data_IF_041025954790
#
_entry.id   IF_041025954790
#
_cell.length_a   1.000
_cell.length_b   1.000
_cell.length_c   1.000
_cell.angle_alpha   90.00
_cell.angle_beta   90.00
_cell.angle_gamma   90.00
#
_symmetry.space_group_name_H-M   'P 1'
#
loop_
_entity.id
_entity.type
_entity.pdbx_description
1 polymer ?
#
# COMPACT_ATOMS: atom_id res chain seq x y z
N UNK A 1 7.06 15.62 3.44
CA UNK A 1 6.32 14.85 4.77
C UNK A 1 4.96 15.38 5.19
N UNK A 2 3.96 14.59 5.29
CA UNK A 2 3.11 14.88 6.02
C UNK A 2 2.87 15.84 7.35
N UNK A 3 1.81 16.70 7.30
CA UNK A 3 1.64 17.65 8.28
C UNK A 3 1.03 17.26 9.51
N UNK A 4 0.51 15.69 9.21
CA UNK A 4 0.16 15.07 10.52
C UNK A 4 -0.47 13.24 9.67
N UNK A 5 -0.44 12.68 10.36
CA UNK A 5 -1.27 11.22 9.94
C UNK A 5 -1.81 10.70 10.92
N UNK A 6 -3.71 10.81 11.21
CA UNK A 6 -4.27 10.23 12.00
C UNK A 6 -4.28 8.66 11.41
N UNK A 7 -4.18 7.82 12.52
CA UNK A 7 -3.87 6.57 12.72
C UNK A 7 -5.85 6.39 12.34
N UNK A 8 -5.84 4.79 12.03
CA UNK A 8 -7.34 4.26 11.60
C UNK A 8 -8.09 3.84 13.38
N UNK A 9 -6.97 3.91 14.48
CA UNK A 9 -7.53 3.84 15.99
C UNK A 9 -7.90 5.34 16.12
N UNK A 10 -6.81 6.46 15.89
CA UNK A 10 -7.66 7.59 16.15
C UNK A 10 -8.92 8.21 15.55
N UNK A 11 -9.31 7.68 14.70
CA UNK A 11 -10.12 8.08 13.49
C UNK A 11 -11.23 7.31 13.91
N UNK A 12 -10.96 6.41 14.01
CA UNK A 12 -12.37 5.10 14.69
C UNK A 12 -12.56 6.09 16.34
N UNK A 13 -11.60 6.22 17.09
CA UNK A 13 -12.27 6.62 18.73
C UNK A 13 -12.54 8.05 18.20
N UNK A 14 -12.55 8.87 17.47
CA UNK A 14 -13.47 10.00 17.14
C UNK A 14 -14.36 9.86 16.94
N UNK A 15 -15.31 8.90 16.54
CA UNK A 15 -16.73 8.74 16.30
C UNK A 15 -17.38 7.47 17.26
N UNK A 16 -16.73 6.88 18.16
CA UNK A 16 -16.92 6.07 18.91
C UNK A 16 -17.06 6.42 20.59
N UNK A 17 -18.04 6.62 21.56
CA UNK A 17 -18.15 6.48 22.92
C UNK A 17 -17.19 5.53 23.62
N UNK A 18 -17.16 4.33 23.28
CA UNK A 18 -16.16 2.95 23.88
C UNK A 18 -15.39 2.30 22.28
N UNK A 19 -13.92 2.60 22.98
CA UNK A 19 -13.10 1.73 22.30
C UNK A 19 -12.32 1.26 22.78
N UNK A 20 -11.77 -0.20 22.76
CA UNK A 20 -11.19 -1.19 23.21
C UNK A 20 -10.02 -1.20 22.17
N UNK A 21 -8.77 -1.94 22.52
CA UNK A 21 -7.61 -2.13 21.37
C UNK A 21 -6.69 -3.16 21.89
N UNK A 22 -6.35 -4.32 21.02
CA UNK A 22 -4.97 -4.88 21.09
C UNK A 22 -4.75 -4.83 19.84
N UNK A 23 -3.32 -4.85 19.48
CA UNK A 23 -2.59 -4.93 18.30
C UNK A 23 -2.69 -6.19 17.69
N UNK A 24 -3.15 -7.36 18.29
CA UNK A 24 -3.12 -8.90 17.53
C UNK A 24 -2.29 -9.16 16.91
N UNK A 25 -1.38 -8.70 15.79
CA UNK A 25 -0.39 -9.04 15.31
C UNK A 25 0.66 -7.97 15.16
N UNK A 26 1.88 -8.59 15.16
CA UNK A 26 3.37 -7.49 14.13
C UNK A 26 3.22 -7.57 12.98
N UNK A 27 2.83 -6.10 12.39
CA UNK A 27 2.35 -6.09 10.89
C UNK A 27 4.16 -4.80 10.03
N UNK A 28 4.94 -4.96 11.40
CA UNK A 28 6.41 -4.35 10.96
C UNK A 28 7.11 -5.21 10.16
N UNK A 29 7.53 -4.69 9.16
CA UNK A 29 8.82 -5.55 7.91
C UNK A 29 10.68 -5.77 9.04
N UNK A 30 10.45 -4.05 9.19
CA UNK A 30 11.89 -3.92 10.45
C UNK A 30 11.49 -3.15 11.62
N UNK A 31 12.34 -3.13 13.00
CA UNK A 31 11.81 -3.70 14.30
C UNK A 31 11.12 -1.35 14.28
N UNK A 32 10.08 -1.23 14.82
CA UNK A 32 9.97 0.09 14.98
C UNK A 32 10.58 1.55 15.40
N UNK A 33 10.57 2.41 15.10
CA UNK A 33 11.42 3.45 14.99
C UNK A 33 11.63 3.85 16.64
N UNK A 34 12.91 3.78 17.21
CA UNK A 34 13.47 4.39 18.10
C UNK A 34 12.64 5.60 18.62
N UNK A 35 12.62 6.71 17.61
CA UNK A 35 12.49 7.83 17.85
C UNK A 35 10.77 7.76 18.30
N UNK A 36 10.12 6.60 18.07
CA UNK A 36 8.44 6.62 18.07
C UNK A 36 8.48 6.86 19.86
N UNK A 37 9.63 5.97 20.68
CA UNK A 37 9.53 6.30 22.12
C UNK A 37 10.45 6.41 22.57
N UNK A 38 11.22 7.26 22.69
CA UNK A 38 12.61 7.91 22.97
C UNK A 38 12.14 9.38 22.83
N UNK A 39 13.13 9.57 24.09
CA UNK A 39 12.98 11.55 24.25
C UNK A 39 14.20 11.78 24.19
N UNK A 40 14.32 12.76 23.68
CA UNK A 40 16.03 14.07 23.34
C UNK A 40 16.76 14.17 24.48
N UNK A 41 17.89 13.90 24.61
CA UNK A 41 18.58 14.36 26.26
C UNK A 41 18.36 15.35 26.81
N UNK A 42 18.27 15.88 28.17
CA UNK A 42 17.72 16.95 28.78
C UNK A 42 16.36 17.60 28.51
N UNK A 43 15.57 16.88 27.52
CA UNK A 43 14.19 17.64 27.26
C UNK A 43 13.03 16.58 27.52
N UNK A 44 11.91 16.82 27.51
CA UNK A 44 10.11 15.99 27.25
C UNK A 44 10.22 15.91 25.63
N UNK A 45 10.74 16.25 24.80
CA UNK A 45 10.55 16.24 23.13
C UNK A 45 10.95 14.84 22.97
N UNK A 46 9.87 14.82 22.36
CA UNK A 46 9.89 13.00 21.76
C UNK A 46 11.25 12.83 20.53
N UNK A 47 11.64 12.00 19.99
CA UNK A 47 12.91 11.72 19.37
C UNK A 47 14.53 11.28 19.63
N UNK A 48 15.17 12.15 18.96
CA UNK A 48 16.73 12.24 19.37
C UNK A 48 17.24 13.37 19.05
N UNK A 49 18.63 13.68 20.11
CA UNK A 49 19.26 14.43 19.35
C UNK A 49 20.44 13.91 18.65
N UNK A 50 21.34 14.76 17.58
CA UNK A 50 22.24 14.05 16.35
C UNK A 50 23.03 15.17 16.60
N UNK A 51 24.62 14.86 16.55
CA UNK A 51 25.56 15.91 16.97
C UNK A 51 26.21 15.29 15.46
N UNK A 52 26.74 16.05 14.87
CA UNK A 52 27.77 16.04 13.99
C UNK A 52 28.89 16.10 13.72
N UNK A 53 30.13 15.58 12.96
CA UNK A 53 31.48 15.71 13.05
C UNK A 53 32.23 15.40 11.44
N UNK A 54 33.15 15.51 11.77
CA UNK A 54 34.16 15.67 10.48
C UNK A 54 34.95 14.76 10.89
N UNK A 55 35.41 14.38 11.74
CA UNK A 55 35.96 13.27 12.12
C UNK A 55 35.81 11.91 13.11
N UNK A 56 36.44 10.58 12.51
CA UNK A 56 35.62 9.50 12.92
C UNK A 56 35.47 9.61 14.81
N UNK A 57 34.65 8.45 15.28
CA UNK A 57 34.48 8.54 16.73
C UNK A 57 35.65 7.77 17.33
N UNK A 58 37.04 7.68 16.80
CA UNK A 58 38.44 7.13 17.36
C UNK A 58 38.98 8.58 18.02
N UNK A 59 38.96 9.49 17.53
CA UNK A 59 39.20 10.83 17.69
C UNK A 59 38.43 11.44 19.54
N UNK A 60 39.63 11.34 20.12
CA UNK A 60 39.14 11.91 21.55
C UNK A 60 38.87 13.36 21.89
N UNK A 61 39.54 14.54 21.18
CA UNK A 61 39.11 15.67 21.40
C UNK A 61 38.46 16.27 20.29
N UNK A 62 37.41 15.55 19.31
CA UNK A 62 36.51 16.16 18.35
C UNK A 62 35.68 17.01 19.30
N UNK A 63 35.18 17.81 18.33
CA UNK A 63 33.78 18.45 18.57
C UNK A 63 32.80 18.78 17.80
N UNK A 64 31.63 18.48 18.07
CA UNK A 64 30.46 18.70 17.11
C UNK A 64 30.60 19.63 15.87
N UNK A 65 30.20 19.85 14.83
CA UNK A 65 30.44 20.84 13.72
C UNK A 65 28.81 21.40 13.52
N UNK A 66 28.03 20.99 14.23
CA UNK A 66 26.43 21.10 14.30
C UNK A 66 25.31 20.27 15.45
N UNK A 67 24.22 20.13 15.46
CA UNK A 67 23.96 19.68 16.21
C UNK A 67 22.03 19.57 15.53
N UNK A 68 21.51 18.63 15.46
CA UNK A 68 20.00 18.60 15.15
C UNK A 68 19.21 17.35 15.63
N UNK A 69 17.86 18.16 15.33
CA UNK A 69 16.87 17.36 16.60
C UNK A 69 16.16 16.94 15.33
N UNK A 70 15.99 15.89 14.89
CA UNK A 70 15.13 14.99 13.90
C UNK A 70 13.77 14.29 14.75
N UNK A 71 12.76 14.31 14.22
CA UNK A 71 11.61 13.72 14.77
C UNK A 71 11.94 12.31 14.65
N UNK A 72 12.67 11.45 13.46
CA UNK A 72 12.21 10.15 12.87
C UNK A 72 14.31 9.68 13.14
N UNK A 73 14.11 8.31 13.32
CA UNK A 73 15.48 7.83 13.45
C UNK A 73 15.13 6.39 12.01
N UNK A 74 14.36 7.46 11.09
CA UNK A 74 14.51 6.72 9.78
C UNK A 74 15.35 7.85 9.39
N UNK A 75 16.51 7.92 8.98
CA UNK A 75 17.01 8.61 8.45
C UNK A 75 17.66 8.72 6.59
N UNK A 76 16.70 9.15 5.80
CA UNK A 76 17.07 9.22 4.47
C UNK A 76 18.38 10.51 4.17
N UNK A 77 19.19 10.24 4.15
CA UNK A 77 20.87 11.41 4.16
C UNK A 77 20.82 11.94 2.60
N UNK A 78 20.12 11.63 1.36
CA UNK A 78 20.04 11.82 0.05
C UNK A 78 19.48 13.58 0.27
N UNK A 79 20.35 14.32 -0.44
CA UNK A 79 20.15 15.70 -0.84
C UNK A 79 20.21 16.36 0.50
N UNK A 80 20.54 16.00 1.85
CA UNK A 80 20.64 16.34 3.21
C UNK A 80 21.91 17.09 2.73
N UNK A 81 22.34 18.68 2.89
CA UNK A 81 23.42 19.25 2.73
C UNK A 81 23.85 19.89 4.15
N UNK A 82 24.84 19.81 4.65
CA UNK A 82 25.33 20.83 5.83
C UNK A 82 26.30 21.63 5.19
N UNK A 83 26.40 23.00 4.80
CA UNK A 83 27.89 23.69 4.20
C UNK A 83 28.87 23.34 4.74
N UNK A 84 29.10 23.06 5.93
CA UNK A 84 30.04 22.25 7.15
C UNK A 84 31.08 21.14 6.38
N UNK A 85 30.29 20.25 5.32
CA UNK A 85 30.55 19.16 4.94
C UNK A 85 31.33 19.19 3.73
N UNK A 86 32.25 19.39 3.02
CA UNK A 86 32.96 19.41 2.19
C UNK A 86 33.08 18.27 1.53
N UNK A 87 32.43 17.01 1.27
CA UNK A 87 32.79 15.59 0.37
C UNK A 87 31.73 15.31 1.51
N UNK A 88 31.78 13.61 1.01
CA UNK A 88 30.28 12.53 1.26
C UNK A 88 30.90 11.70 2.94
N UNK A 89 31.82 12.18 3.06
CA UNK A 89 32.79 11.35 4.58
C UNK A 89 32.23 12.00 5.45
N UNK A 90 31.53 11.95 6.37
CA UNK A 90 31.14 12.73 8.02
C UNK A 90 30.44 11.50 8.76
N UNK A 91 30.26 12.16 10.31
CA UNK A 91 29.71 10.92 11.23
C UNK A 91 29.01 11.77 12.17
N UNK A 92 27.96 10.73 12.42
CA UNK A 92 26.88 11.05 13.88
C UNK A 92 27.05 10.36 14.89
N UNK A 93 26.87 11.56 15.72
CA UNK A 93 26.42 10.34 17.20
C UNK A 93 24.88 10.58 16.87
N UNK A 94 24.20 9.68 17.54
CA UNK A 94 22.76 9.60 17.21
C UNK A 94 22.49 9.33 19.09
N UNK A 95 21.86 10.53 20.18
CA UNK A 95 21.49 9.61 20.98
C UNK A 95 20.00 10.12 21.55
N UNK A 96 19.37 9.35 22.20
CA UNK A 96 17.88 8.92 22.57
C UNK A 96 17.47 8.62 24.05
N UNK A 97 17.12 9.00 24.83
CA UNK A 97 16.88 8.22 26.37
C UNK A 97 15.30 7.95 26.40
N UNK A 98 14.98 6.44 26.75
CA UNK A 98 13.90 5.30 26.50
C UNK A 98 13.64 5.10 27.88
N UNK A 99 12.14 4.81 28.33
CA UNK A 99 11.72 4.61 29.63
C UNK A 99 10.76 3.55 29.45
N UNK A 100 11.32 2.25 30.01
CA UNK A 100 10.94 0.62 29.21
C UNK A 100 9.33 1.11 30.47
N UNK A 101 8.56 0.51 29.85
CA UNK A 101 7.27 0.50 30.18
C UNK A 101 6.37 -0.57 31.19
N UNK A 102 7.88 -1.73 30.71
CA UNK A 102 7.03 -2.95 31.34
C UNK A 102 8.19 -3.58 32.07
N UNK A 103 8.51 -4.39 32.46
CA UNK A 103 9.72 -5.58 32.67
C UNK A 103 9.77 -6.27 31.40
N UNK A 104 11.07 -6.56 30.91
CA UNK A 104 11.19 -7.86 29.79
C UNK A 104 12.17 -7.32 28.73
N UNK A 105 12.19 -7.84 28.06
CA UNK A 105 13.23 -7.76 27.07
C UNK A 105 13.07 -6.98 25.62
N UNK A 106 14.10 -5.55 25.65
CA UNK A 106 14.14 -4.97 24.24
C UNK A 106 14.67 -5.68 23.08
N UNK A 107 14.28 -5.35 22.48
CA UNK A 107 14.60 -5.11 20.74
C UNK A 107 15.55 -3.94 20.24
N UNK A 108 16.48 -3.78 19.77
CA UNK A 108 17.37 -2.54 19.25
C UNK A 108 18.11 -3.38 17.88
N UNK A 109 17.77 -2.04 16.71
CA UNK A 109 18.44 -2.48 15.96
C UNK A 109 18.66 -1.42 15.03
N UNK A 110 19.98 -1.90 14.01
CA UNK A 110 20.27 -1.41 12.85
C UNK A 110 20.03 -1.46 11.57
N UNK A 111 20.08 -0.93 10.67
CA UNK A 111 20.20 -0.61 9.21
C UNK A 111 20.88 0.50 8.60
N UNK A 112 22.11 0.12 7.74
CA UNK A 112 23.04 1.41 7.59
C UNK A 112 22.86 1.51 6.23
N UNK A 113 23.07 2.71 5.10
CA UNK A 113 24.16 2.85 4.16
C UNK A 113 25.41 3.72 4.69
N UNK A 114 26.57 2.95 4.94
CA UNK A 114 27.45 3.56 5.75
C UNK A 114 27.92 2.27 6.72
N UNK A 115 28.27 2.64 7.84
CA UNK A 115 28.62 1.94 9.15
C UNK A 115 27.98 2.33 10.29
N UNK A 116 27.48 1.77 11.52
CA UNK A 116 26.94 2.14 12.84
C UNK A 116 27.00 1.00 13.70
N UNK A 117 27.58 1.31 14.81
CA UNK A 117 27.37 0.74 16.29
C UNK A 117 26.33 1.36 16.94
N UNK A 118 25.34 0.29 17.77
CA UNK A 118 24.57 1.10 19.00
C UNK A 118 24.67 0.33 19.93
N UNK A 119 24.71 1.84 20.85
CA UNK A 119 25.28 1.22 22.90
C UNK A 119 23.91 1.74 23.09
N UNK A 120 24.13 0.67 24.49
CA UNK A 120 22.68 1.43 25.70
C UNK A 120 23.44 1.53 27.01
N UNK A 121 23.82 2.61 27.62
CA UNK A 121 24.66 2.45 28.72
C UNK A 121 25.69 2.30 29.17
N UNK A 122 26.60 2.51 27.50
CA UNK A 122 27.82 2.33 27.15
C UNK A 122 28.20 0.88 27.01
N UNK A 123 27.16 -0.05 26.74
CA UNK A 123 26.92 -1.59 26.45
C UNK A 123 26.82 -1.56 24.86
N UNK A 124 27.87 -2.12 24.24
CA UNK A 124 27.12 -2.57 22.36
C UNK A 124 26.40 -3.60 22.28
N UNK A 125 25.15 -3.26 21.87
CA UNK A 125 23.88 -4.17 21.89
C UNK A 125 23.91 -4.60 20.15
N UNK A 126 24.51 -3.46 19.07
CA UNK A 126 24.52 -3.76 17.81
C UNK A 126 25.52 -3.66 17.18
N UNK A 127 26.34 -4.02 16.28
CA UNK A 127 27.18 -3.96 15.15
C UNK A 127 27.27 -4.25 14.32
N UNK A 128 27.28 -3.01 13.49
CA UNK A 128 27.02 -2.89 11.85
C UNK A 128 27.92 -2.12 10.90
N UNK A 129 28.92 -2.87 11.31
CA UNK A 129 29.93 -1.90 11.06
C UNK A 129 31.07 -3.28 10.18
N UNK A 130 31.47 -4.40 10.80
CA UNK A 130 31.95 -4.93 10.39
C UNK A 130 30.77 -6.60 9.93
N UNK A 131 31.65 -7.33 8.87
CA UNK A 131 30.81 -8.26 8.25
C UNK A 131 29.06 -8.17 7.50
N UNK A 132 28.95 -6.65 7.01
CA UNK A 132 27.76 -6.17 6.62
C UNK A 132 27.13 -7.23 5.53
N UNK A 133 25.89 -7.22 5.53
CA UNK A 133 25.53 -8.31 4.41
C UNK A 133 24.13 -6.86 3.40
N UNK A 134 24.45 -7.25 2.56
CA UNK A 134 23.05 -6.13 1.59
C UNK A 134 21.92 -6.21 1.99
N UNK A 135 21.02 -5.73 1.93
CA UNK A 135 19.74 -5.57 1.89
C UNK A 135 18.87 -4.60 1.59
N UNK A 136 17.62 -4.67 1.39
CA UNK A 136 16.82 -3.71 0.48
C UNK A 136 15.96 -3.00 0.73
N UNK A 137 16.48 -2.10 2.38
CA UNK A 137 15.98 -0.82 3.06
C UNK A 137 17.08 0.07 2.28
N UNK A 138 16.61 1.49 2.38
CA UNK A 138 16.89 2.69 1.51
C UNK A 138 17.20 2.39 0.32
N UNK A 139 16.04 1.96 -0.19
CA UNK A 139 16.02 1.78 -1.86
C UNK A 139 17.12 0.63 -2.38
N UNK A 140 17.07 -0.09 -1.78
CA UNK A 140 18.49 -1.16 -2.12
C UNK A 140 19.87 -1.22 -1.77
N UNK A 141 19.59 -0.05 -1.01
CA UNK A 141 21.43 0.55 -1.15
C UNK A 141 21.82 -0.29 0.95
N UNK A 142 20.75 -0.12 1.36
CA UNK A 142 21.23 -0.67 2.86
C UNK A 142 21.73 -2.04 3.19
N UNK A 143 21.95 -2.10 4.55
CA UNK A 143 22.17 -3.65 5.25
C UNK A 143 21.21 -4.40 5.46
N UNK A 144 21.31 -5.66 5.66
CA UNK A 144 19.71 -6.31 6.42
C UNK A 144 19.84 -5.24 7.36
N UNK A 145 18.25 -5.38 8.44
CA UNK A 145 18.43 -5.45 9.82
C UNK A 145 19.28 -6.06 10.40
N UNK A 146 20.35 -5.10 11.76
CA UNK A 146 20.93 -6.16 12.38
C UNK A 146 20.03 -6.33 13.87
N UNK A 147 19.82 -7.02 14.94
CA UNK A 147 19.29 -7.23 15.70
C UNK A 147 20.26 -7.39 16.95
N UNK A 148 19.66 -6.43 18.14
CA UNK A 148 20.17 -7.03 19.32
C UNK A 148 19.05 -7.13 20.45
N UNK A 149 19.65 -7.28 21.50
CA UNK A 149 18.28 -7.44 22.67
C UNK A 149 19.26 -7.12 24.16
N UNK A 150 18.41 -7.17 24.95
CA UNK A 150 18.78 -6.57 26.55
C UNK A 150 17.73 -6.87 27.40
N UNK A 151 17.88 -7.25 28.34
CA UNK A 151 16.73 -6.78 29.64
C UNK A 151 16.95 -5.35 30.15
N UNK A 152 15.35 -5.15 30.36
CA UNK A 152 14.85 -3.72 30.47
C UNK A 152 14.01 -3.77 31.95
N UNK A 153 13.73 -2.98 32.68
CA UNK A 153 12.95 -2.61 34.10
C UNK A 153 12.36 -1.77 34.29
N UNK A 154 10.86 -1.81 34.36
CA UNK A 154 10.18 -0.80 34.07
C UNK A 154 10.07 0.44 34.90
N UNK A 155 10.02 1.59 34.09
CA UNK A 155 10.46 3.08 34.95
C UNK A 155 12.16 3.42 34.88
N UNK A 156 12.79 2.14 34.49
CA UNK A 156 14.19 3.07 34.40
C UNK A 156 14.38 3.25 32.99
N UNK A 157 15.17 4.79 33.14
CA UNK A 157 15.51 4.91 31.86
C UNK A 157 16.63 4.26 31.29
N UNK A 158 17.03 4.54 30.12
CA UNK A 158 18.09 3.83 29.16
C UNK A 158 18.74 4.59 28.19
N UNK A 159 20.24 5.06 28.18
CA UNK A 159 20.47 5.92 27.24
C UNK A 159 20.93 4.99 26.06
N UNK A 160 20.12 5.76 24.81
CA UNK A 160 20.75 4.55 23.61
C UNK A 160 21.30 5.87 22.80
N UNK A 161 22.89 5.61 22.45
CA UNK A 161 24.02 5.98 22.07
C UNK A 161 24.02 5.94 20.45
N UNK A 162 23.72 5.99 19.35
CA UNK A 162 24.52 5.09 18.21
C UNK A 162 25.67 6.08 17.24
N UNK A 163 26.41 5.78 16.79
CA UNK A 163 27.84 5.95 16.33
C UNK A 163 27.74 5.78 15.00
N UNK A 164 27.69 6.56 13.96
CA UNK A 164 27.37 6.33 12.47
C UNK A 164 28.36 6.89 11.54
N UNK A 165 28.38 6.64 10.86
CA UNK A 165 29.64 6.57 9.65
C UNK A 165 28.85 7.04 8.10
N UNK A 166 29.18 7.78 7.21
CA UNK A 166 28.48 8.20 6.18
C UNK A 166 28.51 7.04 4.91
N UNK A 167 28.07 6.78 4.11
CA UNK A 167 28.17 5.72 3.06
C UNK A 167 29.54 5.15 2.92
N UNK A 168 30.34 5.89 2.17
CA UNK A 168 32.31 5.89 1.90
C UNK A 168 32.96 4.60 3.04
N UNK A 169 31.89 4.93 4.47
CA UNK A 169 32.61 4.16 5.57
C UNK A 169 31.99 2.77 5.50
N UNK A 170 31.38 2.22 4.38
CA UNK A 170 30.61 0.76 4.48
C UNK A 170 31.96 -0.19 3.90
N UNK A 171 31.68 -0.99 4.20
CA UNK A 171 32.47 -2.19 3.56
C UNK A 171 31.84 -2.89 2.55
N UNK A 172 30.48 -2.84 2.41
CA UNK A 172 30.31 -3.33 1.35
C UNK A 172 30.63 -2.67 -0.02
N UNK A 173 30.85 -3.74 -1.08
CA UNK A 173 31.02 -3.43 -2.42
C UNK A 173 29.95 -3.03 -3.11
N UNK A 174 30.17 -1.77 -3.89
CA UNK A 174 29.01 -0.83 -4.51
C UNK A 174 28.68 -2.04 -5.37
N UNK A 175 27.06 -2.42 -5.12
CA UNK A 175 26.05 -3.38 -5.58
C UNK A 175 25.37 -3.02 -6.71
N UNK A 176 24.71 -1.72 -5.97
CA UNK A 176 23.58 -0.99 -6.42
C UNK A 176 23.57 0.73 -5.98
N UNK A 177 24.99 1.21 -5.92
CA UNK A 177 24.52 2.59 -5.34
C UNK A 177 24.49 3.88 -6.56
N UNK A 178 23.03 4.65 -6.07
CA UNK A 178 22.92 5.65 -6.38
C UNK A 178 23.81 6.88 -5.92
N UNK A 179 24.91 6.67 -6.59
CA UNK A 179 26.36 7.55 -6.07
C UNK A 179 25.91 8.71 -4.53
N UNK A 180 26.30 7.95 -3.40
CA UNK A 180 26.41 9.61 -2.25
C UNK A 180 25.58 9.15 -1.37
N UNK A 181 24.05 8.99 -1.46
CA UNK A 181 23.04 8.69 -0.58
C UNK A 181 23.85 7.80 0.58
N UNK A 182 23.48 8.64 1.62
CA UNK A 182 24.08 7.89 3.02
C UNK A 182 22.96 7.70 3.77
N UNK A 183 22.83 6.76 4.89
CA UNK A 183 21.47 6.68 5.44
C UNK A 183 21.78 5.65 6.59
N UNK A 184 21.24 5.73 8.32
CA UNK A 184 20.81 5.19 8.75
C UNK A 184 19.40 4.81 9.31
N UNK A 185 18.99 4.08 10.13
CA UNK A 185 17.61 3.46 10.72
C UNK A 185 17.91 3.02 11.78
N UNK A 186 16.97 3.23 13.41
CA UNK A 186 17.27 2.84 14.30
C UNK A 186 15.89 2.19 14.81
N UNK A 187 16.16 1.20 15.26
CA UNK A 187 14.33 0.26 15.70
C UNK A 187 14.92 0.23 17.35
N UNK A 188 13.84 0.48 18.23
CA UNK A 188 13.77 0.10 19.33
C UNK A 188 12.29 -0.32 19.70
N UNK A 189 11.87 -2.21 20.38
CA UNK A 189 10.83 -2.16 20.72
C UNK A 189 10.76 -3.13 21.89
N UNK A 190 9.82 -3.26 22.60
CA UNK A 190 9.50 -4.33 23.62
C UNK A 190 9.37 -5.54 22.62
N UNK A 191 9.69 -6.57 23.23
CA UNK A 191 10.07 -8.05 22.60
C UNK A 191 8.40 -8.85 23.14
N UNK A 192 7.40 -8.92 22.29
CA UNK A 192 6.57 -9.65 22.60
C UNK A 192 6.35 -10.99 21.59
N UNK A 193 5.68 -11.66 21.82
CA UNK A 193 5.03 -12.99 21.32
C UNK A 193 4.00 -13.31 20.16
N UNK A 194 4.07 -13.83 19.02
CA UNK A 194 2.84 -14.01 17.98
C UNK A 194 1.82 -14.35 19.07
N UNK A 195 1.70 -15.16 19.56
CA UNK A 195 0.47 -16.49 20.44
C UNK A 195 0.24 -15.06 21.16
N UNK A 196 0.82 -14.29 22.15
CA UNK A 196 0.21 -13.73 23.08
C UNK A 196 -0.64 -12.73 22.30
N UNK A 197 -0.35 -12.14 21.48
CA UNK A 197 -0.86 -11.11 20.97
C UNK A 197 -2.19 -11.96 20.53
N UNK A 198 -1.98 -12.48 19.52
CA UNK A 198 -3.49 -13.26 18.98
C UNK A 198 -4.57 -13.40 19.98
N UNK A 199 -4.02 -14.29 21.56
CA UNK A 199 -4.96 -14.83 22.04
C UNK A 199 -5.37 -13.54 22.74
N UNK A 200 -4.58 -12.36 23.11
CA UNK A 200 -5.13 -11.13 23.37
C UNK A 200 -6.51 -10.46 22.87
N UNK A 201 -6.11 -10.56 21.46
CA UNK A 201 -6.56 -10.23 20.25
C UNK A 201 -8.52 -10.82 20.66
N UNK A 202 -7.54 -11.94 20.24
CA UNK A 202 -9.52 -12.80 20.28
C UNK A 202 -9.92 -13.61 21.59
N UNK A 203 -9.30 -12.97 22.93
CA UNK A 203 -10.12 -12.56 24.26
C UNK A 203 -10.96 -11.21 23.66
N UNK A 204 -10.34 -10.09 23.27
CA UNK A 204 -11.16 -9.21 23.30
C UNK A 204 -12.18 -9.24 22.38
N UNK A 205 -12.18 -9.69 21.63
CA UNK A 205 -13.13 -10.15 20.37
C UNK A 205 -14.06 -10.42 20.72
N UNK A 206 -13.61 -11.55 21.86
CA UNK A 206 -14.98 -11.88 22.25
C UNK A 206 -16.36 -11.43 22.93
N UNK A 207 -15.22 -10.24 23.84
CA UNK A 207 -16.39 -9.62 24.69
C UNK A 207 -17.11 -8.63 24.11
N UNK A 208 -16.83 -7.69 22.58
CA UNK A 208 -17.07 -6.91 22.16
C UNK A 208 -18.34 -7.17 21.27
N UNK A 209 -19.14 -6.22 20.89
CA UNK A 209 -20.61 -6.34 19.64
C UNK A 209 -20.10 -6.31 18.89
N UNK A 210 -19.02 -5.67 18.40
CA UNK A 210 -18.66 -5.55 17.19
C UNK A 210 -16.75 -4.99 16.56
N UNK A 211 -16.20 -5.95 15.91
CA UNK A 211 -14.71 -6.09 15.77
C UNK A 211 -14.68 -4.92 14.50
N UNK A 212 -12.99 -3.70 14.81
CA UNK A 212 -12.83 -3.38 13.45
C UNK A 212 -11.28 -3.87 13.30
N UNK A 213 -11.00 -4.63 12.45
CA UNK A 213 -9.76 -5.59 12.37
C UNK A 213 -9.01 -4.69 11.10
N UNK A 214 -8.14 -4.17 11.28
CA UNK A 214 -6.78 -2.58 11.03
C UNK A 214 -6.01 -4.14 10.32
N UNK A 215 -5.59 -4.00 8.82
CA UNK A 215 -4.18 -4.99 8.48
C UNK A 215 -4.13 -3.99 7.74
N UNK A 216 -2.35 -4.43 7.39
CA UNK A 216 -2.30 -3.76 5.99
C UNK A 216 -0.33 -4.49 5.97
N UNK A 217 -0.04 -3.53 4.60
CA UNK A 217 1.37 -3.55 4.35
C UNK A 217 1.65 -2.43 4.61
N UNK A 218 2.90 -2.10 4.36
CA UNK A 218 3.75 -0.62 5.18
C UNK A 218 4.82 0.02 4.09
N UNK A 219 4.83 0.77 3.76
CA UNK A 219 6.08 1.53 3.09
C UNK A 219 7.34 0.78 2.73
N UNK A 220 7.28 -0.27 4.16
CA UNK A 220 9.04 -1.31 4.09
C UNK A 220 8.16 -2.61 3.00
N UNK A 221 7.01 -2.89 3.12
CA UNK A 221 6.66 -4.19 2.54
C UNK A 221 6.22 -3.79 0.86
N UNK A 222 6.01 -2.75 0.83
CA UNK A 222 5.40 -1.65 -0.72
C UNK A 222 6.30 -0.34 -0.88
N UNK A 223 7.42 -0.42 -1.70
CA UNK A 223 8.39 0.11 -1.57
C UNK A 223 9.45 0.75 -2.98
N UNK A 224 9.85 1.92 -3.64
CA UNK A 224 10.81 2.01 -4.22
C UNK A 224 12.30 1.40 -4.13
N UNK A 225 12.66 0.69 -5.27
CA UNK A 225 13.89 -0.03 -5.30
C UNK A 225 13.57 -1.28 -5.08
N UNK A 226 12.57 -1.84 -4.82
CA UNK A 226 12.44 -3.95 -5.05
C UNK A 226 10.85 -3.85 -4.89
N UNK A 227 11.03 -5.09 -5.44
CA UNK A 227 9.52 -5.44 -5.85
C UNK A 227 9.14 -6.53 -4.74
N UNK A 228 7.43 -6.66 -4.55
CA UNK A 228 7.52 -7.59 -3.74
C UNK A 228 7.53 -9.11 -4.12
N UNK A 229 8.07 -9.82 -3.24
CA UNK A 229 8.32 -11.46 -3.40
C UNK A 229 7.28 -12.15 -3.43
N UNK A 230 6.07 -12.05 -2.93
CA UNK A 230 4.31 -12.71 -3.04
C UNK A 230 3.65 -11.20 -2.63
N UNK A 231 2.46 -12.37 -2.41
CA UNK A 231 1.21 -11.82 -2.53
C UNK A 231 0.74 -11.55 -0.95
N UNK A 232 1.65 -12.38 -0.27
CA UNK A 232 1.52 -12.51 1.32
C UNK A 232 0.71 -10.96 2.15
N UNK A 233 0.13 -11.10 3.24
CA UNK A 233 0.05 -9.89 4.51
C UNK A 233 1.42 -10.01 4.80
N UNK A 234 1.41 -9.41 6.13
CA UNK A 234 2.72 -9.61 7.12
C UNK A 234 2.40 -10.90 7.37
N UNK A 235 3.53 -11.70 8.00
CA UNK A 235 3.37 -12.71 8.66
C UNK A 235 2.75 -12.97 10.27
N UNK A 236 1.49 -14.45 10.15
CA UNK A 236 0.93 -14.02 11.52
C UNK A 236 -0.61 -13.27 11.55
N UNK A 237 -0.64 -12.05 10.38
CA UNK A 237 -2.37 -11.58 9.74
C UNK A 237 -3.04 -12.59 9.50
N UNK A 238 -2.80 -13.30 8.61
CA UNK A 238 -4.15 -14.14 8.40
C UNK A 238 -4.73 -15.24 9.32
N UNK A 239 -3.50 -16.00 9.93
CA UNK A 239 -4.15 -16.43 11.63
C UNK A 239 -4.92 -15.83 12.29
N UNK A 240 -4.67 -14.36 12.21
CA UNK A 240 -5.27 -13.75 12.94
C UNK A 240 -6.62 -13.61 12.62
N UNK A 241 -6.55 -12.86 11.36
CA UNK A 241 -7.76 -13.19 10.95
C UNK A 241 -9.07 -13.87 10.77
N UNK A 242 -8.56 -15.18 10.54
CA UNK A 242 -9.31 -16.23 10.55
C UNK A 242 -9.91 -16.43 11.96
N UNK A 243 -8.83 -16.15 13.12
CA UNK A 243 -9.16 -16.36 14.62
C UNK A 243 -10.27 -15.33 15.04
N UNK A 244 -9.94 -14.26 14.84
CA UNK A 244 -10.94 -13.34 14.86
C UNK A 244 -12.66 -13.30 14.60
N UNK A 245 -12.60 -13.98 13.00
CA UNK A 245 -13.42 -14.53 12.57
C UNK A 245 -14.61 -15.10 13.02
N UNK A 246 -13.26 -15.88 13.62
CA UNK A 246 -14.19 -17.39 14.17
C UNK A 246 -14.91 -17.41 15.28
N UNK A 247 -14.50 -16.58 16.07
CA UNK A 247 -15.07 -15.80 17.45
C UNK A 247 -16.13 -14.57 17.51
N UNK A 248 -15.87 -14.25 16.51
CA UNK A 248 -16.96 -12.74 16.40
C UNK A 248 -17.90 -13.26 15.14
N UNK A 249 -18.85 -12.79 14.74
CA UNK A 249 -19.26 -12.64 13.52
C UNK A 249 -19.53 -11.47 12.57
N UNK A 250 -19.53 -9.96 13.54
CA UNK A 250 -19.66 -8.67 13.57
C UNK A 250 -18.36 -8.66 13.35
N UNK A 251 -17.74 -8.46 12.55
CA UNK A 251 -16.35 -8.03 11.79
C UNK A 251 -15.82 -7.73 10.30
N UNK A 252 -15.54 -6.34 10.67
CA UNK A 252 -14.97 -5.33 9.36
C UNK A 252 -13.74 -5.78 9.75
N UNK A 253 -13.55 -6.21 8.41
CA UNK A 253 -11.85 -6.44 7.87
C UNK A 253 -11.29 -5.40 7.14
N UNK A 254 -10.31 -4.21 7.23
CA UNK A 254 -9.99 -2.88 7.33
C UNK A 254 -8.49 -3.39 6.93
N UNK A 255 -8.31 -3.34 5.18
CA UNK A 255 -7.65 -3.62 4.61
C UNK A 255 -6.38 -2.08 3.89
N UNK A 256 -5.31 -1.95 4.24
CA UNK A 256 -4.35 -0.98 3.82
C UNK A 256 -3.49 -1.58 3.28
N UNK A 257 -2.92 -1.70 1.62
CA UNK A 257 -2.50 -1.55 0.85
C UNK A 257 -2.22 -0.88 0.21
N UNK A 258 -1.34 -0.33 -0.88
CA UNK A 258 -1.13 0.30 -1.92
C UNK A 258 -1.21 -1.17 -3.41
N UNK A 259 -1.06 -2.07 -3.08
CA UNK A 259 -1.19 -3.35 -4.33
C UNK A 259 -2.12 -4.32 -3.28
N UNK A 260 -2.40 -5.69 -4.23
CA UNK A 260 -2.99 -7.07 -3.89
C UNK A 260 -2.80 -7.65 -3.12
N UNK A 261 -3.28 -8.03 -1.80
CA UNK A 261 -2.96 -9.06 -0.94
C UNK A 261 -3.52 -10.57 -1.32
N UNK A 262 -2.58 -11.47 -0.76
CA UNK A 262 -3.70 -12.97 -0.27
C UNK A 262 -4.68 -12.52 0.59
N UNK A 263 -5.93 -13.20 -0.07
CA UNK A 263 -7.08 -13.61 1.50
C UNK A 263 -7.34 -14.92 1.71
N UNK A 264 -6.48 -15.53 2.28
CA UNK A 264 -6.71 -16.99 2.07
C UNK A 264 -8.59 -16.85 3.05
N UNK A 265 -8.47 -16.04 3.81
CA UNK A 265 -9.72 -16.08 5.03
C UNK A 265 -10.90 -14.68 4.09
N UNK A 266 -10.79 -14.45 3.07
CA UNK A 266 -12.36 -13.68 2.31
C UNK A 266 -13.53 -14.38 2.78
N UNK A 267 -13.66 -15.94 2.83
CA UNK A 267 -15.11 -16.65 2.53
C UNK A 267 -15.49 -16.31 4.37
N UNK A 268 -14.39 -16.00 5.58
CA UNK A 268 -14.40 -15.87 6.64
C UNK A 268 -15.12 -14.39 7.55
N UNK A 269 -14.60 -13.58 6.59
CA UNK A 269 -14.82 -12.32 6.79
C UNK A 269 -16.72 -11.56 6.46
N UNK A 270 -16.75 -11.39 7.75
CA UNK A 270 -18.16 -10.71 7.29
C UNK A 270 -18.48 -9.72 5.91
N UNK A 271 -17.46 -8.72 6.65
CA UNK A 271 -17.09 -7.25 5.51
C UNK A 271 -15.20 -7.27 5.33
N UNK A 272 -15.27 -6.59 4.27
CA UNK A 272 -13.77 -6.01 3.93
C UNK A 272 -13.49 -4.77 2.99
N UNK A 273 -13.52 -4.09 3.44
CA UNK A 273 -12.81 -2.29 3.26
C UNK A 273 -11.30 -2.20 2.82
N UNK A 274 -11.09 -2.16 0.98
CA UNK A 274 -9.98 -1.70 0.80
C UNK A 274 -9.99 -0.31 1.16
N UNK A 275 -8.54 0.05 2.05
CA UNK A 275 -8.43 1.49 2.30
C UNK A 275 -7.53 2.56 2.17
N UNK A 276 -6.08 1.60 0.89
CA UNK A 276 -5.22 2.02 0.28
C UNK A 276 -4.57 2.81 1.63
N UNK A 277 -3.63 3.87 0.48
CA UNK A 277 -2.91 4.44 1.88
C UNK A 277 -3.07 6.05 1.07
N UNK A 278 -3.99 6.25 2.50
CA UNK A 278 -4.68 7.73 2.17
C UNK A 278 -4.43 9.09 2.92
N UNK A 279 -2.66 8.97 3.29
CA UNK A 279 -1.90 10.00 3.67
C UNK A 279 -2.79 10.61 4.73
N UNK A 280 -2.43 11.85 5.16
CA UNK A 280 -2.69 12.56 6.75
C UNK A 280 -3.83 12.13 7.39
N UNK A 281 -5.02 12.02 6.19
CA UNK A 281 -6.57 11.65 6.95
C UNK A 281 -7.03 10.32 6.84
N UNK A 282 -6.04 9.53 6.54
CA UNK A 282 -6.68 8.06 6.14
C UNK A 282 -7.81 7.64 7.79
N UNK A 283 -6.88 7.97 8.87
CA UNK A 283 -7.96 7.47 10.26
C UNK A 283 -9.46 8.03 10.04
N UNK A 284 -9.55 9.21 9.52
CA UNK A 284 -11.07 10.01 9.35
C UNK A 284 -11.70 9.68 8.31
N UNK A 285 -10.84 8.88 7.55
CA UNK A 285 -11.66 8.60 5.88
C UNK A 285 -12.54 7.49 6.26
N UNK A 286 -11.44 6.37 6.77
CA UNK A 286 -11.88 5.18 7.25
C UNK A 286 -12.67 5.02 8.04
N UNK A 287 -12.98 5.92 9.23
CA UNK A 287 -13.94 5.95 10.13
C UNK A 287 -15.65 6.42 9.42
N UNK A 288 -15.32 7.31 8.67
CA UNK A 288 -16.58 8.02 8.09
C UNK A 288 -16.97 6.71 7.02
N UNK A 289 -16.64 6.52 6.07
CA UNK A 289 -16.63 5.12 5.56
C UNK A 289 -17.71 3.75 6.55
N UNK A 290 -16.85 3.76 7.42
CA UNK A 290 -17.23 2.15 8.38
C UNK A 290 -18.27 2.36 9.24
N UNK A 291 -18.70 3.88 9.79
CA UNK A 291 -19.76 4.69 10.09
C UNK A 291 -21.07 4.99 9.71
N UNK A 292 -20.49 5.01 8.00
CA UNK A 292 -21.50 4.90 7.31
C UNK A 292 -21.93 6.74 7.29
N UNK A 293 -21.03 7.71 7.81
CA UNK A 293 -21.03 9.42 7.30
C UNK A 293 -20.88 9.28 5.55
N UNK A 294 -20.28 8.68 4.94
CA UNK A 294 -19.85 8.77 3.85
C UNK A 294 -20.06 7.31 3.30
N UNK A 295 -21.25 7.01 2.55
CA UNK A 295 -21.39 5.89 1.11
C UNK A 295 -20.50 5.69 0.24
N UNK A 296 -19.78 4.56 0.81
CA UNK A 296 -18.68 3.67 -0.22
C UNK A 296 -19.27 3.70 -1.70
N UNK A 297 -18.38 4.55 -2.53
CA UNK A 297 -18.73 4.62 -3.95
C UNK A 297 -17.66 4.46 -4.77
N UNK A 298 -16.11 3.75 -4.43
CA UNK A 298 -14.83 3.60 -4.97
C UNK A 298 -15.20 2.44 -5.98
N UNK A 299 -14.45 2.15 -7.00
CA UNK A 299 -14.37 0.92 -7.83
C UNK A 299 -13.02 0.31 -7.54
N UNK A 300 -12.71 -0.73 -8.11
CA UNK A 300 -11.48 -1.30 -8.01
C UNK A 300 -10.85 -0.87 -9.47
N UNK A 301 -9.31 -0.14 -9.40
CA UNK A 301 -8.86 -0.05 -10.39
C UNK A 301 -7.86 -0.95 -10.84
N UNK A 302 -7.75 -2.17 -10.43
CA UNK A 302 -7.11 -2.95 -10.51
C UNK A 302 -7.66 -4.77 -10.22
N UNK A 303 -7.23 -6.40 -10.91
CA UNK A 303 -7.81 -6.97 -11.16
C UNK A 303 -7.45 -8.31 -9.44
N UNK A 304 -8.06 -8.10 -8.88
CA UNK A 304 -7.66 -8.92 -7.34
C UNK A 304 -7.05 -10.30 -7.75
N UNK A 305 -6.40 -11.31 -8.26
CA UNK A 305 -6.39 -12.57 -8.31
C UNK A 305 -6.40 -13.42 -7.18
N UNK A 306 -6.94 -14.85 -7.48
CA UNK A 306 -7.39 -15.25 -6.38
C UNK A 306 -5.64 -15.36 -5.66
N UNK A 307 -4.83 -16.01 -6.34
CA UNK A 307 -3.27 -16.38 -6.13
C UNK A 307 -2.50 -15.38 -7.08
N UNK A 308 -0.93 -15.46 -6.06
CA UNK A 308 0.24 -14.57 -7.31
C UNK A 308 0.16 -15.19 -8.84
N UNK A 309 0.41 -16.42 -8.62
CA UNK A 309 0.51 -17.38 -10.24
C UNK A 309 -0.80 -17.07 -11.12
N UNK A 310 -1.85 -17.17 -10.83
CA UNK A 310 -2.27 -16.17 -11.55
C UNK A 310 -2.80 -15.10 -12.46
N UNK A 311 -1.63 -14.33 -11.76
CA UNK A 311 -1.37 -12.90 -12.63
C UNK A 311 -0.37 -12.94 -14.07
N UNK A 312 -0.74 -12.51 -14.96
CA UNK A 312 -0.58 -12.75 -16.44
C UNK A 312 1.24 -12.33 -16.49
N UNK A 313 1.57 -11.82 -15.46
CA UNK A 313 3.25 -11.07 -15.33
C UNK A 313 3.71 -12.59 -14.51
N UNK A 314 3.20 -13.07 -14.36
CA UNK A 314 4.17 -13.92 -12.76
C UNK A 314 5.27 -14.93 -13.64
N UNK A 315 5.24 -15.55 -14.61
CA UNK A 315 6.64 -15.99 -15.41
C UNK A 315 7.65 -15.16 -15.93
N UNK A 316 7.24 -14.00 -15.92
CA UNK A 316 8.12 -12.56 -16.67
C UNK A 316 8.96 -11.86 -15.55
N UNK A 317 8.11 -11.61 -14.20
CA UNK A 317 8.45 -10.68 -13.63
C UNK A 317 9.33 -10.46 -12.63
N UNK A 318 10.56 -9.98 -13.59
CA UNK A 318 12.05 -10.27 -12.89
C UNK A 318 12.56 -10.12 -14.05
N UNK A 319 13.93 -8.76 -13.55
CA UNK A 319 15.51 -8.36 -14.67
C UNK A 319 15.94 -9.40 -14.57
N UNK A 320 16.02 -10.14 -16.15
CA UNK A 320 16.96 -11.19 -16.43
C UNK A 320 18.34 -10.60 -17.50
N UNK A 321 19.22 -10.42 -16.81
CA UNK A 321 20.36 -9.87 -17.95
C UNK A 321 19.77 -8.40 -18.75
N UNK A 322 19.29 -7.86 -17.50
CA UNK A 322 18.67 -5.98 -18.24
C UNK A 322 17.52 -6.35 -18.53
N UNK A 323 16.83 -7.09 -18.51
CA UNK A 323 15.67 -7.26 -19.40
C UNK A 323 14.24 -8.06 -18.72
N UNK A 324 13.34 -7.34 -18.65
CA UNK A 324 12.12 -7.81 -18.79
C UNK A 324 11.01 -8.01 -20.27
N UNK A 325 10.75 -9.19 -20.27
CA UNK A 325 9.65 -9.32 -21.36
C UNK A 325 8.72 -9.46 -21.10
N UNK A 326 7.48 -8.39 -21.68
CA UNK A 326 5.89 -8.39 -21.16
C UNK A 326 5.34 -8.71 -21.97
N UNK A 327 5.45 -10.58 -22.76
CA UNK A 327 4.92 -11.69 -23.18
C UNK A 327 3.27 -11.83 -22.61
N UNK A 328 2.82 -11.35 -21.73
CA UNK A 328 1.37 -11.01 -21.67
C UNK A 328 0.11 -10.11 -22.81
N UNK A 329 1.69 -9.16 -23.26
CA UNK A 329 1.27 -8.22 -24.39
C UNK A 329 0.32 -7.72 -24.22
N UNK A 330 -1.17 -7.11 -24.86
CA UNK A 330 -1.98 -6.04 -24.88
C UNK A 330 -2.78 -7.37 -23.18
N UNK A 331 -3.02 -8.45 -23.05
CA UNK A 331 -3.41 -8.83 -21.86
C UNK A 331 -2.56 -8.57 -20.55
N UNK A 332 -2.86 -7.49 -20.68
CA UNK A 332 -3.45 -6.88 -19.22
C UNK A 332 -4.29 -6.90 -18.03
N UNK A 333 -4.23 -7.00 -16.44
CA UNK A 333 -5.24 -7.07 -15.59
C UNK A 333 -6.23 -8.01 -16.44
N UNK A 334 -7.77 -7.33 -16.45
CA UNK A 334 -8.81 -7.80 -16.35
C UNK A 334 -9.18 -8.36 -18.03
N UNK A 335 -8.45 -7.76 -18.96
CA UNK A 335 -8.05 -8.48 -20.31
C UNK A 335 -7.40 -9.96 -20.14
N UNK A 336 -6.60 -10.18 -19.50
CA UNK A 336 -6.31 -11.65 -19.18
C UNK A 336 -7.02 -12.28 -18.72
N UNK A 337 -7.97 -12.04 -17.28
CA UNK A 337 -8.64 -12.89 -16.79
C UNK A 337 -10.16 -13.10 -17.55
N UNK A 338 -10.21 -12.19 -18.48
CA UNK A 338 -11.66 -12.32 -18.89
C UNK A 338 -11.06 -12.87 -19.94
N UNK A 339 -9.77 -13.07 -21.11
CA UNK A 339 -9.31 -13.91 -22.32
C UNK A 339 -8.95 -15.30 -21.71
N UNK A 340 -9.09 -15.55 -20.35
CA UNK A 340 -8.43 -17.09 -20.01
C UNK A 340 -9.53 -17.58 -19.08
N UNK A 341 -10.69 -16.72 -19.14
CA UNK A 341 -11.60 -17.05 -18.41
C UNK A 341 -12.05 -17.78 -16.71
N UNK A 342 -10.72 -17.10 -15.69
CA UNK A 342 -10.20 -16.99 -14.65
C UNK A 342 -10.81 -16.21 -13.94
N UNK A 343 -11.21 -17.21 -12.61
CA UNK A 343 -12.15 -16.30 -11.57
C UNK A 343 -10.85 -15.34 -10.72
N UNK A 344 -11.83 -14.10 -10.46
CA UNK A 344 -10.63 -13.54 -9.36
C UNK A 344 -11.27 -13.18 -8.21
N UNK A 345 -10.60 -12.21 -7.03
CA UNK A 345 -11.49 -12.59 -5.81
C UNK A 345 -12.20 -11.05 -5.93
N UNK A 346 -11.91 -9.82 -6.41
CA UNK A 346 -12.57 -9.08 -6.95
C UNK A 346 -12.14 -8.52 -7.82
N UNK A 347 -13.49 -8.21 -9.23
CA UNK A 347 -12.64 -8.03 -10.75
C UNK A 347 -12.66 -6.12 -10.52
N UNK A 348 -11.62 -5.91 -11.77
CA UNK A 348 -11.83 -4.85 -12.09
C UNK A 348 -13.05 -4.13 -12.33
N UNK A 349 -13.33 -2.90 -11.89
CA UNK A 349 -14.41 -1.94 -12.14
C UNK A 349 -15.55 -2.63 -10.58
N UNK A 350 -15.25 -3.52 -9.99
CA UNK A 350 -15.84 -3.94 -8.63
C UNK A 350 -15.89 -2.90 -7.13
N UNK A 351 -16.94 -2.64 -6.35
CA UNK A 351 -17.09 -2.26 -5.64
C UNK A 351 -18.40 -1.94 -5.02
N UNK A 352 -18.59 -2.04 -3.58
CA UNK A 352 -20.05 -2.05 -2.99
C UNK A 352 -20.68 -0.58 -2.39
N UNK A 353 -21.38 -0.46 -2.10
CA UNK A 353 -22.21 0.68 -1.90
C UNK A 353 -23.64 0.07 -1.03
N UNK A 354 -23.97 1.13 0.40
CA UNK A 354 -24.75 1.19 1.52
C UNK A 354 -26.14 1.24 0.83
N UNK A 355 -26.15 1.20 -0.66
CA UNK A 355 -27.12 1.62 -1.35
C UNK A 355 -27.01 0.46 -2.46
N UNK A 356 -28.29 0.53 -3.32
CA UNK A 356 -28.11 -0.55 -4.61
C UNK A 356 -29.00 0.33 -5.48
N UNK A 357 -27.59 0.56 -6.72
CA UNK A 357 -28.48 0.85 -7.72
C UNK A 357 -28.99 0.09 -9.04
N UNK A 358 -29.99 0.45 -9.79
CA UNK A 358 -30.43 -0.07 -11.00
C UNK A 358 -29.71 1.13 -12.56
N UNK A 359 -29.09 0.36 -13.07
CA UNK A 359 -28.57 0.47 -14.60
C UNK A 359 -29.47 0.20 -15.97
N UNK A 360 -30.27 0.87 -16.82
CA UNK A 360 -30.84 -0.01 -17.66
C UNK A 360 -30.36 0.99 -19.15
N UNK A 361 -31.19 0.68 -19.86
CA UNK A 361 -32.02 1.47 -21.06
C UNK A 361 -30.22 1.99 -21.72
N UNK A 362 -29.19 1.32 -21.51
CA UNK A 362 -27.69 1.67 -22.57
C UNK A 362 -28.58 1.67 -23.87
N UNK A 363 -28.59 3.46 -24.79
CA UNK A 363 -28.50 3.56 -26.03
C UNK A 363 -27.26 4.15 -26.15
N UNK A 364 -26.95 4.06 -27.87
CA UNK A 364 -25.75 4.48 -28.59
C UNK A 364 -26.26 5.39 -29.38
N UNK A 365 -26.04 6.66 -29.26
CA UNK A 365 -26.16 7.72 -30.45
C UNK A 365 -24.91 8.18 -30.73
N UNK A 366 -25.74 8.38 -32.51
CA UNK A 366 -24.62 8.66 -33.52
C UNK A 366 -24.44 10.17 -33.80
N UNK A 367 -24.01 11.08 -32.54
CA UNK A 367 -24.13 12.12 -32.68
C UNK A 367 -23.49 12.93 -33.61
N UNK A 368 -22.54 12.56 -33.88
CA UNK A 368 -20.96 13.61 -34.59
C UNK A 368 -20.95 12.46 -35.74
N UNK A 369 -19.88 12.70 -37.20
CA UNK A 369 -19.04 12.09 -37.33
C UNK A 369 -17.70 11.20 -37.04
N UNK A 370 -17.75 11.68 -35.80
CA UNK A 370 -16.26 11.35 -35.33
C UNK A 370 -17.12 10.87 -33.96
N UNK A 371 -17.97 10.93 -33.10
CA UNK A 371 -18.38 11.16 -31.50
C UNK A 371 -19.64 10.38 -31.82
N UNK A 372 -19.47 9.39 -30.72
CA UNK A 372 -20.49 8.60 -29.99
C UNK A 372 -20.92 8.91 -28.62
N UNK A 373 -22.24 8.54 -28.22
CA UNK A 373 -22.11 9.28 -26.96
C UNK A 373 -23.45 7.92 -26.60
N UNK A 374 -23.29 7.21 -25.44
CA UNK A 374 -24.29 6.13 -25.03
C UNK A 374 -24.58 7.16 -23.78
N UNK A 375 -25.58 6.84 -24.07
CA UNK A 375 -26.87 7.23 -22.83
C UNK A 375 -27.42 5.82 -21.94
N UNK A 376 -27.15 5.88 -20.68
CA UNK A 376 -27.47 5.61 -19.68
C UNK A 376 -29.01 5.40 -18.48
N UNK A 377 -29.48 4.95 -18.33
CA UNK A 377 -30.76 5.09 -17.29
C UNK A 377 -29.67 4.73 -15.80
N UNK A 378 -29.27 5.55 -14.99
CA UNK A 378 -29.05 5.36 -13.69
C UNK A 378 -29.90 5.81 -12.41
N UNK A 379 -30.53 4.29 -11.63
CA UNK A 379 -31.45 4.80 -10.44
C UNK A 379 -31.01 4.03 -9.30
N UNK A 380 -31.19 5.20 -8.58
CA UNK A 380 -30.73 4.69 -6.93
C UNK A 380 -32.02 3.91 -6.30
N UNK A 381 -32.00 2.35 -6.35
CA UNK A 381 -33.28 1.78 -5.87
C UNK A 381 -32.67 1.37 -4.38
N UNK A 382 -32.19 2.02 -3.55
CA UNK A 382 -31.85 1.81 -2.28
C UNK A 382 -32.52 2.49 -1.03
N UNK A 383 -32.18 2.50 -0.16
CA UNK A 383 -32.90 3.69 1.20
C UNK A 383 -31.83 4.65 1.36
N UNK A 384 -30.65 4.50 0.84
CA UNK A 384 -29.78 5.74 1.30
C UNK A 384 -28.78 6.23 0.07
N UNK A 385 -28.63 7.56 0.18
CA UNK A 385 -28.63 8.29 -0.79
C UNK A 385 -26.71 7.87 -1.07
N UNK A 386 -26.35 8.16 -2.45
CA UNK A 386 -25.16 7.25 -2.90
C UNK A 386 -24.57 7.82 -4.35
N UNK A 387 -23.17 7.28 -4.53
CA UNK A 387 -22.56 7.24 -5.89
C UNK A 387 -22.24 6.33 -6.61
N UNK A 388 -22.78 5.90 -7.84
CA UNK A 388 -21.96 5.04 -8.69
C UNK A 388 -21.61 5.31 -10.11
N UNK A 389 -20.94 4.32 -10.22
CA UNK A 389 -19.91 4.68 -11.49
C UNK A 389 -20.33 3.57 -12.26
N UNK A 390 -20.95 4.43 -13.57
CA UNK A 390 -21.56 3.73 -14.98
C UNK A 390 -19.77 3.03 -15.86
N UNK A 391 -20.02 2.23 -16.09
CA UNK A 391 -18.40 1.94 -16.85
C UNK A 391 -19.19 1.21 -18.20
N UNK A 392 -18.51 1.49 -19.00
CA UNK A 392 -18.97 1.71 -20.40
C UNK A 392 -17.75 1.07 -21.14
N UNK A 393 -18.31 -0.71 -22.01
CA UNK A 393 -16.92 -1.61 -22.05
C UNK A 393 -17.33 -1.33 -23.64
N UNK A 394 -16.27 -1.89 -24.68
CA UNK A 394 -16.31 -2.04 -26.03
C UNK A 394 -15.60 -3.10 -26.17
N UNK A 395 -16.65 -4.53 -27.30
CA UNK A 395 -16.33 -5.42 -27.63
C UNK A 395 -15.97 -5.33 -28.89
N UNK A 396 -14.94 -5.46 -29.69
CA UNK A 396 -15.04 -5.47 -31.21
C UNK A 396 -15.15 -6.83 -31.75
N UNK A 397 -16.58 -7.48 -32.12
CA UNK A 397 -17.41 -8.90 -32.91
C UNK A 397 -16.50 -9.61 -33.66
N UNK A 398 -15.75 -8.93 -34.63
CA UNK A 398 -14.85 -9.45 -35.88
C UNK A 398 -13.39 -8.75 -35.96
N UNK A 399 -12.48 -8.79 -35.50
CA UNK A 399 -11.52 -8.05 -34.89
C UNK A 399 -10.53 -8.69 -36.14
N UNK A 400 -9.79 -8.22 -36.86
CA UNK A 400 -8.57 -8.35 -37.69
C UNK A 400 -7.63 -8.83 -37.31
N UNK A 401 -7.02 -8.82 -35.90
CA UNK A 401 -6.13 -9.06 -35.00
C UNK A 401 -6.65 -9.51 -33.68
N UNK A 402 -5.98 -10.45 -33.14
CA UNK A 402 -6.29 -10.96 -31.83
C UNK A 402 -6.58 -9.16 -30.96
N UNK A 403 -7.35 -9.21 -29.77
CA UNK A 403 -7.93 -7.89 -28.93
C UNK A 403 -8.34 -8.80 -28.01
N UNK A 404 -8.16 -8.07 -26.62
CA UNK A 404 -8.85 -8.07 -25.51
C UNK A 404 -10.06 -8.21 -25.90
N UNK A 405 -11.10 -9.87 -24.75
CA UNK A 405 -12.48 -9.73 -24.97
C UNK A 405 -13.90 -8.13 -24.84
N UNK A 406 -12.85 -7.41 -24.19
CA UNK A 406 -13.79 -6.12 -24.00
C UNK A 406 -12.82 -5.21 -23.21
N UNK A 407 -12.73 -3.74 -23.43
CA UNK A 407 -12.03 -2.81 -23.09
C UNK A 407 -12.99 -1.51 -22.41
N UNK A 408 -12.14 -1.33 -21.47
CA UNK A 408 -13.06 0.00 -21.06
C UNK A 408 -12.81 1.11 -21.71
N UNK A 409 -13.87 2.29 -22.51
CA UNK A 409 -13.42 3.40 -23.29
C UNK A 409 -14.31 4.54 -22.82
N UNK A 410 -14.92 4.70 -20.97
CA UNK A 410 -15.81 5.64 -21.32
C UNK A 410 -16.16 5.54 -19.48
N UNK A 411 -16.48 6.22 -18.64
CA UNK A 411 -16.84 5.81 -17.49
C UNK A 411 -17.04 7.09 -16.95
N UNK A 412 -18.64 7.32 -15.72
CA UNK A 412 -18.79 8.80 -15.12
C UNK A 412 -19.73 8.14 -13.97
N UNK A 413 -19.12 9.07 -12.92
CA UNK A 413 -19.69 9.01 -11.60
C UNK A 413 -20.85 9.92 -11.37
N UNK A 414 -22.01 8.88 -10.60
CA UNK A 414 -23.36 9.98 -10.48
C UNK A 414 -24.14 9.78 -9.25
N UNK A 415 -23.59 10.55 -8.58
CA UNK A 415 -24.51 10.70 -7.46
C UNK A 415 -26.22 11.34 -7.18
N UNK A 416 -27.19 10.19 -6.27
CA UNK A 416 -28.26 9.98 -6.41
C UNK A 416 -28.96 9.79 -5.21
N UNK A 417 -30.43 10.39 -4.68
CA UNK A 417 -30.99 10.69 -4.05
C UNK A 417 -31.35 9.34 -4.04
N UNK A 418 -32.37 8.49 -2.81
CA UNK A 418 -33.04 7.49 -2.65
C UNK A 418 -33.94 7.65 -3.65
N UNK A 419 -34.26 6.69 -4.65
CA UNK A 419 -35.48 6.34 -5.21
C UNK A 419 -35.39 7.70 -6.85
N UNK A 420 -34.25 8.17 -7.17
CA UNK A 420 -34.11 9.10 -7.72
C UNK A 420 -33.41 8.43 -9.18
N UNK A 421 -33.81 9.00 -10.20
CA UNK A 421 -33.34 8.13 -11.50
C UNK A 421 -32.93 9.67 -12.56
N UNK A 422 -31.73 8.96 -13.23
CA UNK A 422 -31.18 10.15 -14.35
C UNK A 422 -30.56 9.44 -15.23
N UNK A 423 -30.32 10.63 -16.21
CA UNK A 423 -29.93 10.17 -17.42
C UNK A 423 -28.54 10.04 -17.89
N UNK A 424 -27.82 9.08 -17.38
CA UNK A 424 -26.50 9.55 -17.78
C UNK A 424 -25.73 9.52 -19.10
N UNK A 425 -25.07 10.79 -19.48
CA UNK A 425 -24.31 10.45 -21.31
C UNK A 425 -22.92 10.50 -20.80
N UNK A 426 -22.51 9.46 -21.58
CA UNK A 426 -20.67 9.27 -21.96
C UNK A 426 -20.29 9.58 -23.38
N UNK A 427 -20.04 10.53 -23.84
CA UNK A 427 -19.71 11.30 -25.19
C UNK A 427 -17.89 10.10 -24.92
N UNK A 428 -18.10 9.77 -26.69
CA UNK A 428 -16.73 8.84 -27.03
C UNK A 428 -16.29 9.04 -28.33
N UNK A 429 -15.09 9.35 -28.65
CA UNK A 429 -14.91 9.68 -30.19
C UNK A 429 -14.46 8.51 -30.31
N UNK A 430 -15.08 8.37 -31.70
CA UNK A 430 -15.13 6.90 -32.41
C UNK A 430 -13.83 5.95 -32.53
N UNK A 431 -12.49 7.06 -32.94
CA UNK A 431 -11.51 6.87 -33.20
C UNK A 431 -10.67 5.77 -31.47
N UNK A 432 -11.13 6.61 -30.10
CA UNK A 432 -10.32 5.87 -28.92
C UNK A 432 -11.58 4.61 -28.57
N UNK A 433 -12.55 4.55 -29.15
CA UNK A 433 -13.58 3.64 -28.71
C UNK A 433 -12.95 2.02 -29.64
N UNK A 434 -12.90 2.52 -30.60
CA UNK A 434 -12.56 1.69 -32.05
C UNK A 434 -10.78 0.83 -32.29
N UNK A 435 -10.02 2.09 -31.92
CA UNK A 435 -8.74 1.89 -32.68
C UNK A 435 -7.87 1.18 -31.98
N UNK A 436 -6.43 0.31 -32.76
CA UNK A 436 -5.59 -0.31 -32.05
C UNK A 436 -4.77 -0.44 -32.84
N UNK A 437 -2.99 -0.52 -32.31
CA UNK A 437 -2.59 -0.25 -33.03
C UNK A 437 -1.52 -1.80 -33.51
N UNK A 438 -1.72 -1.25 -35.46
CA UNK A 438 -0.84 -2.19 -36.12
C UNK A 438 0.34 -2.10 -36.18
N UNK A 439 0.93 -3.27 -35.76
CA UNK A 439 2.53 -3.01 -36.23
C UNK A 439 2.86 -3.29 -37.33
N UNK A 440 1.68 -3.51 -38.23
CA UNK A 440 2.31 -4.06 -39.50
C UNK A 440 2.26 -2.85 -40.43
N UNK A 441 1.92 -1.67 -40.02
CA UNK A 441 1.76 0.06 -40.56
C UNK A 441 1.93 0.19 -39.55
N UNK A 442 2.83 0.47 -38.32
CA UNK A 442 2.77 1.28 -37.36
C UNK A 442 2.47 2.29 -37.23
N UNK A 443 0.85 1.99 -36.73
CA UNK A 443 -0.18 3.39 -36.85
C UNK A 443 -1.43 3.01 -35.69
N UNK A 444 -1.97 3.72 -35.66
CA UNK A 444 -3.34 3.29 -34.75
C UNK A 444 -4.02 3.17 -35.83
N UNK A 445 -4.98 1.60 -36.43
CA UNK A 445 -5.94 2.11 -37.07
C UNK A 445 -7.16 1.75 -36.44
N UNK A 446 -8.31 1.98 -37.31
CA UNK A 446 -9.56 1.83 -36.92
C UNK A 446 -10.09 1.02 -38.04
N UNK A 447 -10.64 -0.35 -37.72
CA UNK A 447 -11.29 -1.56 -38.80
C UNK A 447 -12.59 -1.04 -39.38
N UNK A 448 -12.66 -0.34 -40.24
CA UNK A 448 -14.14 -0.42 -41.47
C UNK A 448 -14.38 -1.85 -41.71
N UNK A 449 -15.40 -2.01 -41.86
CA UNK A 449 -16.00 -3.81 -42.31
C UNK A 449 -16.25 -3.23 -43.58
N UNK A 450 -15.52 -4.37 -44.41
CA UNK A 450 -15.80 -4.53 -46.03
C UNK A 450 -14.11 -3.45 -46.64
N UNK A 451 -13.81 -4.69 -47.57
CA UNK A 451 -13.12 -4.52 -48.83
C UNK A 451 -14.53 -5.01 -49.24
N UNK A 452 -14.47 -4.62 -51.13
CA UNK A 452 -15.55 -4.06 -51.74
C UNK A 452 -16.93 -5.24 -52.18
N UNK A 453 -17.38 -6.04 -51.12
CA UNK A 453 -19.10 -6.47 -51.55
C UNK A 453 -19.61 -6.62 -49.99
N UNK A 454 -20.25 -6.12 -48.87
CA UNK A 454 -21.73 -6.41 -48.23
C UNK A 454 -21.75 -5.11 -47.40
N UNK A 455 -22.51 -4.44 -47.32
CA UNK A 455 -22.86 -3.65 -46.58
C UNK A 455 -23.83 -4.04 -45.21
N UNK A 456 -23.64 -3.82 -44.02
CA UNK A 456 -24.47 -3.89 -42.91
C UNK A 456 -23.84 -3.18 -41.37
N UNK A 457 -24.54 -2.71 -40.59
CA UNK A 457 -25.02 -1.73 -39.68
C UNK A 457 -23.75 -1.95 -38.89
N UNK A 458 -23.04 -0.48 -38.21
CA UNK A 458 -22.10 -0.57 -37.04
C UNK A 458 -22.51 -1.22 -36.17
N UNK A 459 -23.23 -1.85 -35.17
CA UNK A 459 -23.69 -2.79 -34.74
C UNK A 459 -23.26 -3.43 -34.41
N UNK A 460 -22.99 -4.52 -36.09
CA UNK A 460 -22.05 -5.36 -35.78
C UNK A 460 -20.92 -5.52 -36.14
N UNK A 461 -19.74 -4.77 -35.55
CA UNK A 461 -18.34 -4.57 -35.52
C UNK A 461 -18.04 -4.48 -34.26
N UNK A 462 -18.83 -3.79 -33.45
CA UNK A 462 -18.75 -3.43 -31.86
C UNK A 462 -20.06 -3.53 -31.44
N UNK A 463 -19.76 -4.14 -30.27
CA UNK A 463 -21.02 -4.47 -28.89
C UNK A 463 -20.37 -3.62 -27.67
N UNK A 464 -21.68 -2.65 -27.27
CA UNK A 464 -21.49 -2.23 -26.18
C UNK A 464 -22.32 -2.96 -24.88
N UNK A 465 -21.30 -2.71 -23.98
CA UNK A 465 -21.95 -3.24 -22.98
C UNK A 465 -21.67 -2.35 -21.22
N UNK A 466 -22.75 -2.20 -21.04
CA UNK A 466 -22.49 -1.68 -19.19
C UNK A 466 -22.17 -2.43 -18.34
N UNK A 467 -21.08 -2.92 -17.53
CA UNK A 467 -21.39 -3.54 -16.45
C UNK A 467 -21.70 -2.32 -15.19
N UNK A 468 -22.80 -3.11 -14.77
CA UNK A 468 -23.06 -2.82 -12.95
C UNK A 468 -22.18 -3.55 -12.62
N UNK A 469 -21.23 -3.64 -11.46
CA UNK A 469 -20.51 -4.35 -10.46
C UNK A 469 -21.74 -5.23 -10.23
N UNK A 470 -21.81 -6.72 -10.15
CA UNK A 470 -23.21 -7.72 -9.73
C UNK A 470 -23.33 -7.66 -8.59
N UNK A 471 -24.15 -6.56 -7.17
CA UNK A 471 -23.77 -6.59 -5.90
C UNK A 471 -24.08 -8.43 -5.48
N UNK A 472 -23.32 -8.89 -5.26
CA UNK A 472 -24.11 -10.10 -4.52
C UNK A 472 -22.71 -10.03 -3.54
N UNK A 473 -23.76 -9.32 -2.41
CA UNK A 473 -23.53 -9.66 -0.94
C UNK A 473 -24.43 -8.73 -0.30
N UNK A 474 -25.17 -8.88 0.65
CA UNK A 474 -25.89 -8.78 1.83
C UNK A 474 -25.29 -8.13 2.52
N UNK A 475 -24.92 -6.57 2.71
CA UNK A 475 -24.40 -6.36 4.00
C UNK A 475 -26.00 -6.09 4.87
N UNK A 476 -25.84 -7.01 6.07
CA UNK A 476 -26.60 -6.67 6.94
C UNK A 476 -26.20 -6.08 8.17
#
# INVERSE_FOLDING_TARGET
MPYHAITPFEGLSAQCDKIEYSLGCIGYKSIPLLSAISRRPNSQSSGVEVRVYLEPPEVTDCRPIDTIFPDTTDCFLDGWVLPKIEGTIFWFEVEGIITAEEDGEYLFSLVVNGTAKLFVDGREIVDNTENQRPGDSIFGMGTVEEIGMMPVKRDQKYTVLVKYGSSPTSKLSASNSWYGSSGLRIGCTHKTTPEKLVEEAVALAKSVDQVILCIELSYEWESEGYDRTDMALPPGTDELVAAVCSVNKNVVVVNQSGTLVAMPWVDKAPAILQAWFSSNETGHAIADVVFGKVNPSSKMPLSWPKRLEDNPAFVNYRSENGKVLYRENVYVGYHFYKKTKRDVLFPFGYGLSYSTFKISDLDIIDDTKDTITASITVCNSGSVAGAEVVQLYVTQQLPSIQRPPQELKGFKKVFLEPGQSLEVKIPISKKYASSFWDESVESFVMEKYGSPKVMLIPELLYKFSISAAAYAGVLL
#
